data_IF_499230230646
#
_entry.id   IF_499230230646
#
_cell.length_a   1.000
_cell.length_b   1.000
_cell.length_c   1.000
_cell.angle_alpha   90.00
_cell.angle_beta   90.00
_cell.angle_gamma   90.00
#
_symmetry.space_group_name_H-M   'P 1'
#
loop_
_entity.id
_entity.type
_entity.pdbx_description
1 polymer ?
#
# COMPACT_ATOMS: atom_id res chain seq x y z
N UNK A 1 -7.09 -15.35 -30.40
CA UNK A 1 -7.77 -15.19 -28.98
C UNK A 1 -6.07 -15.00 -28.29
N UNK A 2 -4.73 -14.06 -28.35
CA UNK A 2 -3.74 -13.77 -27.56
C UNK A 2 -4.07 -14.29 -26.24
N UNK A 3 -3.23 -15.42 -25.79
CA UNK A 3 -2.89 -15.77 -24.61
C UNK A 3 -1.61 -14.99 -24.62
N UNK A 4 -2.04 -13.64 -23.77
CA UNK A 4 -1.43 -12.67 -23.54
C UNK A 4 -0.32 -13.93 -22.11
N UNK A 5 0.69 -13.67 -22.42
CA UNK A 5 1.60 -14.85 -21.39
C UNK A 5 1.73 -14.07 -20.17
N UNK A 6 0.83 -14.24 -18.98
CA UNK A 6 0.70 -13.87 -17.52
C UNK A 6 2.08 -12.56 -17.01
N UNK A 7 3.24 -13.11 -17.36
CA UNK A 7 4.25 -12.95 -16.83
C UNK A 7 4.96 -11.45 -17.34
N UNK A 8 4.85 -11.74 -18.84
CA UNK A 8 5.34 -10.36 -19.69
C UNK A 8 4.52 -9.31 -19.48
N UNK A 9 3.53 -9.06 -19.10
CA UNK A 9 2.42 -8.10 -18.70
C UNK A 9 2.36 -7.66 -17.28
N UNK A 10 3.01 -8.27 -16.16
CA UNK A 10 3.48 -8.18 -15.21
C UNK A 10 4.74 -7.37 -14.82
N UNK A 11 5.81 -8.10 -15.41
CA UNK A 11 7.29 -7.29 -15.58
C UNK A 11 6.94 -5.92 -16.36
N UNK A 12 6.47 -5.77 -16.93
CA UNK A 12 6.38 -4.95 -17.82
C UNK A 12 5.80 -3.77 -16.64
N UNK A 13 4.56 -3.87 -16.05
CA UNK A 13 4.06 -3.13 -15.04
C UNK A 13 5.06 -2.88 -13.75
N UNK A 14 5.86 -4.00 -13.53
CA UNK A 14 7.06 -3.33 -12.79
C UNK A 14 7.56 -2.38 -13.21
N UNK A 15 8.26 -2.13 -13.94
CA UNK A 15 9.25 -1.87 -14.32
C UNK A 15 8.38 -0.22 -15.15
N UNK A 16 7.62 -0.40 -15.33
CA UNK A 16 6.61 1.12 -15.30
C UNK A 16 6.69 2.05 -14.39
N UNK A 17 5.93 0.77 -13.29
CA UNK A 17 6.28 1.31 -11.79
C UNK A 17 7.25 2.04 -11.08
N UNK A 18 8.80 1.23 -12.27
CA UNK A 18 9.89 2.01 -11.34
C UNK A 18 10.59 3.31 -11.75
N UNK A 19 9.91 3.43 -13.20
CA UNK A 19 10.11 4.67 -13.84
C UNK A 19 9.16 5.89 -13.38
N UNK A 20 8.05 5.80 -13.36
CA UNK A 20 7.18 6.14 -12.73
C UNK A 20 7.39 6.86 -11.22
N UNK A 21 8.01 6.19 -10.49
CA UNK A 21 8.11 6.57 -9.24
C UNK A 21 9.46 7.13 -8.71
N UNK A 22 10.61 6.48 -9.05
CA UNK A 22 11.59 6.98 -9.53
C UNK A 22 11.71 8.82 -9.93
N UNK A 23 11.13 9.07 -11.35
CA UNK A 23 10.66 10.34 -11.79
C UNK A 23 10.24 11.35 -10.68
N UNK A 24 8.71 10.51 -10.24
CA UNK A 24 8.44 11.20 -8.88
C UNK A 24 9.24 11.61 -7.54
N UNK A 25 10.01 10.78 -7.20
CA UNK A 25 10.89 11.07 -5.84
C UNK A 25 12.41 12.32 -6.47
N UNK A 26 12.92 12.35 -7.97
CA UNK A 26 13.24 12.75 -8.29
C UNK A 26 12.76 14.20 -8.26
N UNK A 27 11.61 14.24 -8.58
CA UNK A 27 10.85 15.75 -8.67
C UNK A 27 10.17 16.58 -7.42
N UNK A 28 10.47 15.45 -6.16
CA UNK A 28 9.67 15.95 -5.13
C UNK A 28 10.53 16.72 -4.19
N UNK A 29 10.47 18.10 -3.54
CA UNK A 29 11.47 18.88 -3.06
C UNK A 29 11.60 18.58 -1.81
N UNK A 30 10.88 17.52 -1.28
CA UNK A 30 10.88 16.87 0.44
C UNK A 30 10.85 15.30 0.02
N UNK A 31 12.11 14.86 0.10
CA UNK A 31 12.10 13.39 0.20
C UNK A 31 12.72 12.88 1.20
N UNK A 32 12.91 13.43 2.79
CA UNK A 32 13.50 13.62 3.63
C UNK A 32 11.79 12.94 4.60
N UNK A 33 11.69 13.78 4.32
CA UNK A 33 9.43 13.93 5.10
C UNK A 33 8.99 12.40 5.21
N UNK A 34 7.90 12.35 5.94
CA UNK A 34 7.41 10.92 5.94
C UNK A 34 6.15 11.14 4.50
N UNK A 35 5.80 9.69 3.87
CA UNK A 35 5.33 9.46 2.58
C UNK A 35 4.52 8.64 2.91
N UNK A 36 3.42 8.91 2.34
CA UNK A 36 2.38 7.05 2.33
C UNK A 36 2.00 6.86 0.97
N UNK A 37 2.45 5.80 0.42
CA UNK A 37 1.63 5.90 -0.56
C UNK A 37 0.90 4.49 -0.22
N UNK A 38 -0.68 4.65 -1.38
CA UNK A 38 -1.53 4.02 -1.92
C UNK A 38 -1.77 3.63 -2.92
N UNK A 39 -1.17 2.19 -2.91
CA UNK A 39 -1.37 1.49 -4.06
C UNK A 39 -2.66 1.22 -4.76
N UNK A 40 -2.98 1.82 -6.13
CA UNK A 40 -4.65 1.62 -6.21
C UNK A 40 -4.74 0.20 -7.61
N UNK A 41 -4.58 -0.92 -7.11
CA UNK A 41 -4.50 -2.02 -8.21
C UNK A 41 -5.57 -2.24 -8.47
N UNK A 42 -5.55 -2.68 -10.26
CA UNK A 42 -6.94 -3.22 -10.83
C UNK A 42 -6.70 -4.79 -10.40
N UNK A 43 -8.28 -4.95 -9.83
CA UNK A 43 -7.92 -6.95 -9.34
C UNK A 43 -7.99 -7.62 -10.79
N UNK A 44 -8.13 -6.94 -12.01
CA UNK A 44 -7.65 -7.60 -13.36
C UNK A 44 -6.39 -8.32 -13.37
N UNK A 45 -5.03 -7.80 -12.69
CA UNK A 45 -4.17 -7.72 -12.59
C UNK A 45 -3.23 -8.41 -11.18
N UNK A 46 -4.11 -8.82 -10.18
CA UNK A 46 -3.79 -10.16 -9.10
C UNK A 46 -4.65 -11.13 -9.70
N UNK A 47 -3.80 -11.91 -8.37
CA UNK A 47 -4.44 -13.30 -8.49
C UNK A 47 -5.58 -13.39 -7.54
N UNK A 48 -7.18 -13.66 -7.94
CA UNK A 48 -7.93 -13.93 -7.12
C UNK A 48 -7.87 -15.05 -5.91
N UNK A 49 -6.98 -15.78 -5.87
CA UNK A 49 -6.69 -17.18 -5.37
C UNK A 49 -5.43 -16.63 -4.24
N UNK A 50 -4.96 -15.11 -4.70
CA UNK A 50 -3.84 -14.90 -3.58
C UNK A 50 -3.48 -13.35 -3.75
N UNK A 51 -4.59 -12.73 -3.56
CA UNK A 51 -4.37 -11.45 -3.57
C UNK A 51 -3.24 -10.52 -2.83
N UNK A 52 -3.29 -11.16 -1.71
CA UNK A 52 -1.60 -10.89 -0.66
C UNK A 52 -0.62 -11.27 -1.49
N UNK A 53 -0.35 -12.46 -1.85
CA UNK A 53 0.64 -12.98 -2.95
C UNK A 53 0.97 -12.41 -3.80
N UNK A 54 -0.08 -12.14 -4.38
CA UNK A 54 0.21 -10.87 -5.86
C UNK A 54 0.40 -9.55 -5.84
N UNK A 55 0.05 -8.59 -4.59
CA UNK A 55 0.77 -7.73 -4.39
C UNK A 55 1.98 -7.44 -4.14
N UNK A 56 2.20 -8.50 -3.38
CA UNK A 56 3.75 -8.60 -3.02
C UNK A 56 4.96 -7.46 -3.94
N UNK A 57 5.27 -8.35 -5.20
CA UNK A 57 6.02 -8.16 -6.10
C UNK A 57 6.07 -6.50 -6.43
N UNK A 58 4.49 -5.99 -6.41
CA UNK A 58 4.73 -4.57 -6.49
C UNK A 58 5.13 -3.71 -5.38
N UNK A 59 4.87 -3.94 -4.21
CA UNK A 59 5.37 -3.43 -3.04
C UNK A 59 6.91 -3.86 -2.89
N UNK A 60 7.19 -5.14 -2.96
CA UNK A 60 8.84 -5.04 -2.92
C UNK A 60 9.22 -3.83 -4.14
N UNK A 61 9.07 -3.92 -5.21
CA UNK A 61 9.36 -3.26 -6.48
C UNK A 61 9.22 -1.72 -6.10
N UNK A 62 8.25 -1.01 -5.49
CA UNK A 62 8.28 0.30 -4.52
C UNK A 62 9.51 0.74 -3.67
N UNK A 63 9.73 -0.26 -3.00
CA UNK A 63 10.84 -0.59 -2.03
C UNK A 63 12.47 -0.60 -2.25
N UNK A 64 12.41 -1.33 -3.29
CA UNK A 64 13.73 -1.24 -4.20
C UNK A 64 13.95 0.08 -4.61
N UNK A 65 13.10 0.07 -5.43
CA UNK A 65 13.16 2.18 -6.18
C UNK A 65 13.44 2.75 -5.56
N UNK A 66 12.51 2.99 -3.96
CA UNK A 66 13.05 3.86 -3.38
C UNK A 66 14.29 4.02 -2.59
N UNK A 67 14.78 2.77 -2.11
CA UNK A 67 16.27 2.43 -1.56
C UNK A 67 17.77 2.46 -3.27
N UNK A 68 17.13 2.52 -4.34
CA UNK A 68 18.11 2.73 -4.74
C UNK A 68 18.24 4.34 -5.04
N UNK A 69 16.62 4.62 -5.17
CA UNK A 69 16.86 6.49 -4.89
C UNK A 69 17.75 7.15 -3.99
N UNK A 70 17.65 6.54 -2.91
CA UNK A 70 18.06 7.29 -1.39
C UNK A 70 18.07 5.35 -0.28
N UNK A 71 19.41 5.01 -0.13
CA UNK A 71 19.35 3.72 0.46
C UNK A 71 18.87 3.93 1.78
N UNK A 72 18.83 5.21 2.60
CA UNK A 72 18.67 5.73 3.81
C UNK A 72 17.17 5.63 4.22
N UNK A 73 16.06 5.95 3.09
CA UNK A 73 14.80 5.88 3.27
C UNK A 73 14.00 4.36 3.78
N UNK A 74 13.59 4.62 5.01
CA UNK A 74 12.83 3.19 5.63
C UNK A 74 11.78 3.57 5.18
N UNK A 75 11.40 2.10 4.68
CA UNK A 75 10.29 1.53 4.54
C UNK A 75 9.31 0.43 5.30
N UNK A 76 7.65 0.59 5.14
CA UNK A 76 6.90 -0.13 5.74
C UNK A 76 5.56 -0.31 5.13
N UNK A 77 5.67 -1.33 4.96
CA UNK A 77 4.36 -2.22 4.16
C UNK A 77 3.40 -2.85 5.00
N UNK A 78 2.28 -1.69 5.77
CA UNK A 78 1.34 -1.10 6.30
C UNK A 78 0.01 -2.20 6.38
N UNK A 79 -0.98 -2.23 5.21
CA UNK A 79 -2.07 -3.07 5.12
C UNK A 79 -2.25 -3.18 3.57
N UNK A 80 -2.97 -3.91 3.68
CA UNK A 80 -4.21 -4.08 2.21
C UNK A 80 -5.38 -4.34 2.26
N UNK A 81 -6.03 -3.79 1.74
CA UNK A 81 -7.70 -3.94 1.52
C UNK A 81 -8.02 -4.25 0.64
N UNK A 82 -8.70 -5.86 0.22
CA UNK A 82 -8.84 -6.54 -0.88
C UNK A 82 -10.74 -5.86 -1.21
N UNK A 83 -11.48 -5.88 -2.00
CA UNK A 83 -12.47 -4.88 -2.54
C UNK A 83 -13.22 -6.58 -3.34
N UNK A 84 -14.52 -6.20 -3.15
CA UNK A 84 -15.09 -7.28 -4.58
C UNK A 84 -14.97 -6.09 -5.79
N UNK A 85 -14.77 -6.88 -7.03
CA UNK A 85 -15.38 -6.23 -8.42
C UNK A 85 -13.90 -5.27 -8.78
N UNK A 86 -13.62 -4.15 -8.92
CA UNK A 86 -12.28 -3.96 -9.49
C UNK A 86 -11.40 -3.47 -9.33
N UNK A 87 -11.15 -3.21 -7.78
CA UNK A 87 -9.70 -3.00 -7.52
C UNK A 87 -9.76 -3.24 -5.64
N UNK A 88 -8.42 -3.39 -5.37
CA UNK A 88 -7.52 -3.44 -4.34
C UNK A 88 -6.43 -2.99 -3.99
N UNK A 89 -6.50 -2.54 -2.44
CA UNK A 89 -5.22 -1.61 -2.31
C UNK A 89 -4.30 -1.74 -1.18
N UNK A 90 -3.40 -1.10 -1.41
CA UNK A 90 -2.23 -1.77 -0.38
C UNK A 90 -1.62 -0.34 -0.03
N UNK A 91 -1.12 -0.31 0.93
CA UNK A 91 -0.39 0.94 2.10
C UNK A 91 1.23 0.65 2.26
N UNK A 92 1.79 1.09 1.62
CA UNK A 92 3.52 1.42 2.21
C UNK A 92 3.91 2.92 2.67
N UNK A 93 4.33 2.63 3.58
CA UNK A 93 4.99 4.11 4.39
C UNK A 93 6.77 4.40 4.09
N UNK A 94 6.75 5.14 3.88
CA UNK A 94 8.19 5.75 3.62
C UNK A 94 8.54 6.94 4.56
N UNK A 95 9.99 6.94 5.27
CA UNK A 95 10.16 7.71 6.07
C UNK A 95 9.12 7.87 7.40
N UNK A 96 8.47 7.42 7.92
CA UNK A 96 7.47 7.17 8.88
C UNK A 96 7.99 6.44 10.21
N UNK A 97 9.57 7.53 10.49
CA UNK A 97 10.12 7.26 11.24
C UNK A 97 9.51 6.89 12.76
N UNK A 98 8.54 7.77 12.81
CA UNK A 98 7.74 8.16 14.39
C UNK A 98 6.63 6.62 14.49
N UNK A 99 6.28 6.00 13.37
CA UNK A 99 5.23 4.97 13.09
C UNK A 99 5.50 3.90 14.54
N UNK A 100 5.16 3.58 15.23
CA UNK A 100 5.05 2.79 16.68
C UNK A 100 3.79 1.70 16.00
N UNK A 101 3.83 0.19 15.85
CA UNK A 101 2.91 -0.42 15.76
C UNK A 101 2.37 -1.06 17.24
N UNK A 102 2.72 -0.73 18.03
CA UNK A 102 2.25 -0.97 19.44
C UNK A 102 1.02 0.17 19.81
N UNK A 103 1.72 1.58 19.28
CA UNK A 103 0.25 2.65 19.18
C UNK A 103 -0.74 3.07 18.37
N UNK A 104 -0.28 1.80 16.76
CA UNK A 104 -0.97 2.60 15.89
C UNK A 104 -2.32 3.00 15.93
N UNK A 105 -3.03 2.33 16.82
CA UNK A 105 -4.61 2.15 16.59
C UNK A 105 -4.93 3.81 17.53
N UNK A 106 -3.98 4.29 18.29
CA UNK A 106 -3.93 5.59 18.74
C UNK A 106 -3.61 6.87 17.78
N UNK A 107 -2.49 6.73 16.84
CA UNK A 107 -2.25 7.63 16.13
C UNK A 107 -3.02 8.29 15.53
N UNK A 108 -2.90 9.44 15.08
CA UNK A 108 -3.49 10.68 14.58
C UNK A 108 -2.76 11.36 13.39
N UNK A 109 -1.38 11.18 13.52
CA UNK A 109 -0.53 11.88 12.80
C UNK A 109 -1.30 11.94 11.02
N UNK A 110 -0.91 13.19 11.03
CA UNK A 110 -1.34 12.57 9.09
C UNK A 110 -0.17 12.91 8.38
N UNK A 111 0.18 11.56 7.56
CA UNK A 111 1.21 11.55 6.57
C UNK A 111 1.30 11.69 5.11
N UNK A 112 1.49 12.58 4.00
CA UNK A 112 1.24 13.03 3.16
C UNK A 112 0.99 11.63 2.06
N UNK A 113 -0.32 11.77 1.44
CA UNK A 113 -1.11 10.72 0.84
C UNK A 113 -0.71 10.49 -0.71
N UNK A 114 0.35 10.02 -1.12
CA UNK A 114 0.43 9.78 -2.96
C UNK A 114 -0.11 8.67 -3.39
N UNK A 115 -1.29 8.47 -4.10
CA UNK A 115 -1.99 7.52 -4.76
C UNK A 115 -0.81 7.22 -6.26
N UNK A 116 -0.67 6.07 -6.32
CA UNK A 116 0.31 5.15 -7.00
C UNK A 116 -0.89 4.47 -8.02
N UNK A 117 -1.36 4.77 -8.82
CA UNK A 117 -2.41 3.96 -9.67
C UNK A 117 -1.94 3.10 -10.51
N UNK A 118 -2.08 1.48 -10.22
CA UNK A 118 -1.71 0.92 -11.10
C UNK A 118 -2.58 0.64 -12.67
N UNK A 119 -1.61 0.13 -13.57
CA UNK A 119 -2.16 0.20 -14.61
C UNK A 119 -1.42 -0.90 -16.06
N UNK A 120 -2.21 -1.27 -16.63
CA UNK A 120 -1.32 -1.96 -17.28
C UNK A 120 -1.00 -1.13 -18.69
N UNK A 121 -0.98 -0.15 -18.83
CA UNK A 121 -0.82 0.96 -19.68
C UNK A 121 -0.30 2.04 -19.77
N UNK A 122 -0.38 2.94 -18.40
CA UNK A 122 0.33 4.09 -17.90
C UNK A 122 -0.09 4.29 -16.50
N UNK A 123 0.76 3.92 -15.76
CA UNK A 123 0.90 4.07 -13.95
C UNK A 123 0.98 5.41 -13.78
N UNK A 124 0.39 6.03 -12.90
CA UNK A 124 0.84 7.10 -12.10
C UNK A 124 1.08 6.96 -10.44
N UNK A 125 1.50 8.43 -10.40
CA UNK A 125 1.89 8.96 -8.96
C UNK A 125 1.27 10.05 -8.78
N UNK A 126 0.63 10.27 -7.79
CA UNK A 126 -0.16 12.04 -7.57
C UNK A 126 -0.76 12.18 -6.68
N UNK A 127 -0.55 13.20 -5.92
CA UNK A 127 -0.83 13.35 -4.37
C UNK A 127 -2.28 13.85 -4.09
N UNK A 128 -2.87 13.55 -3.14
CA UNK A 128 -4.14 13.10 -2.59
C UNK A 128 -4.68 13.32 -1.07
N UNK A 129 -4.73 15.00 -1.08
CA UNK A 129 -4.38 15.57 0.41
C UNK A 129 -5.91 15.40 0.99
N UNK A 130 -6.67 15.19 0.37
CA UNK A 130 -8.10 14.73 1.41
C UNK A 130 -7.87 13.36 1.59
N UNK A 131 -7.23 12.43 1.74
CA UNK A 131 -6.97 11.14 1.93
C UNK A 131 -5.82 11.21 3.42
N UNK A 132 -5.58 12.46 3.57
CA UNK A 132 -4.55 12.01 4.59
C UNK A 132 -5.05 12.04 6.12
N UNK A 133 -5.79 12.49 6.00
CA UNK A 133 -6.85 12.04 7.27
C UNK A 133 -7.71 10.68 7.41
N UNK A 134 -8.24 10.87 6.12
CA UNK A 134 -9.03 9.42 5.80
C UNK A 134 -8.78 7.96 6.26
N UNK A 135 -7.55 8.28 5.59
CA UNK A 135 -6.45 7.21 5.62
C UNK A 135 -5.68 6.91 6.87
N UNK A 136 -5.58 7.83 7.55
CA UNK A 136 -4.90 7.78 8.68
C UNK A 136 -6.28 7.26 9.67
N UNK A 137 -7.14 7.59 9.53
CA UNK A 137 -8.21 7.20 10.65
C UNK A 137 -8.48 5.59 10.22
N UNK A 138 -8.61 4.99 8.94
CA UNK A 138 -8.69 4.15 8.35
C UNK A 138 -7.91 2.70 8.61
N UNK A 139 -6.58 3.10 8.64
CA UNK A 139 -5.21 2.27 9.69
C UNK A 139 -5.44 2.32 10.94
N UNK A 140 -5.91 3.64 11.71
CA UNK A 140 -6.34 3.54 13.03
C UNK A 140 -6.88 2.40 13.24
N UNK A 141 -8.54 1.98 12.65
CA UNK A 141 -9.10 1.37 12.88
C UNK A 141 -9.00 -0.06 12.59
N UNK A 142 -8.19 -0.44 11.76
CA UNK A 142 -7.63 -1.87 10.84
C UNK A 142 -6.67 -2.02 12.01
N UNK A 143 -5.69 -1.36 12.70
CA UNK A 143 -4.61 -1.77 13.89
C UNK A 143 -5.76 -1.96 15.42
N UNK A 144 -6.47 -0.89 15.55
CA UNK A 144 -7.59 -1.50 16.68
C UNK A 144 -7.99 -3.33 16.49
N UNK A 145 -8.72 -3.12 15.16
CA UNK A 145 -9.32 -4.01 14.69
C UNK A 145 -8.40 -5.46 14.75
N UNK A 146 -7.62 -5.55 14.03
CA UNK A 146 -5.96 -6.75 13.81
C UNK A 146 -5.98 -7.34 15.17
N UNK A 147 -5.71 -6.10 16.55
CA UNK A 147 -4.93 -6.86 17.34
C UNK A 147 -3.27 -6.97 17.27
N UNK A 148 -2.94 -7.71 17.26
CA UNK A 148 -1.14 -7.81 17.56
C UNK A 148 -1.09 -8.56 16.08
N UNK A 149 -2.07 -8.89 15.28
CA UNK A 149 -1.65 -9.45 13.76
C UNK A 149 -0.23 -8.30 12.80
N UNK A 150 0.56 -9.56 12.64
CA UNK A 150 1.68 -8.47 11.91
C UNK A 150 1.34 -8.21 10.44
N UNK A 151 2.25 -7.11 10.44
CA UNK A 151 2.44 -6.55 9.30
C UNK A 151 2.52 -7.72 8.02
N UNK A 152 1.71 -6.88 6.50
CA UNK A 152 1.05 -6.36 6.64
C UNK A 152 -0.52 -6.63 7.33
N UNK A 153 -1.35 -5.59 7.72
CA UNK A 153 -2.56 -5.62 7.73
C UNK A 153 -3.78 -5.95 6.61
N UNK A 154 -4.45 -7.29 6.73
CA UNK A 154 -5.33 -7.36 5.63
C UNK A 154 -6.62 -7.69 5.82
N UNK A 155 -7.41 -6.89 5.43
CA UNK A 155 -8.68 -7.10 5.16
C UNK A 155 -9.43 -7.42 3.90
N UNK A 156 -10.29 -8.48 4.02
CA UNK A 156 -11.21 -9.24 2.53
C UNK A 156 -12.44 -9.05 2.97
N UNK A 157 -12.43 -7.52 2.16
CA UNK A 157 -13.93 -7.24 1.80
C UNK A 157 -15.17 -8.18 0.96
N UNK A 158 -14.06 -9.62 0.58
CA UNK A 158 -14.68 -10.10 -0.57
C UNK A 158 -15.48 -11.80 0.38
N UNK A 159 -14.92 -11.18 2.19
CA UNK A 159 -15.48 -12.54 3.06
C UNK A 159 -16.43 -11.62 3.62
N UNK A 160 -17.56 -12.53 3.48
CA UNK A 160 -19.08 -12.04 4.14
C UNK A 160 -18.95 -12.42 5.65
N UNK A 161 -17.72 -13.15 6.03
CA UNK A 161 -17.90 -13.27 7.37
C UNK A 161 -16.71 -12.93 8.66
N UNK A 162 -16.39 -11.74 7.45
CA UNK A 162 -15.30 -10.41 8.14
C UNK A 162 -15.48 -10.04 9.69
N UNK A 163 -15.00 -10.48 10.67
CA UNK A 163 -15.01 -9.74 11.91
C UNK A 163 -13.66 -10.07 12.62
N UNK A 164 -13.36 -8.74 13.09
CA UNK A 164 -12.27 -8.18 13.96
C UNK A 164 -12.52 -9.23 15.59
N UNK A 165 -12.01 -10.44 15.37
CA UNK A 165 -11.84 -11.23 16.47
C UNK A 165 -10.94 -10.91 17.87
N UNK A 166 -9.82 -9.41 17.58
CA UNK A 166 -9.53 -9.19 18.80
C UNK A 166 -9.04 -7.63 18.71
N UNK A 167 -10.13 -7.00 19.40
CA UNK A 167 -9.67 -5.77 19.48
C UNK A 167 -8.92 -4.94 20.24
N UNK A 168 -7.71 -4.11 19.76
CA UNK A 168 -7.07 -3.91 21.05
C UNK A 168 -7.81 -3.15 22.13
N UNK A 169 -8.48 -2.19 21.83
CA UNK A 169 -9.33 -1.25 23.03
C UNK A 169 -10.47 -2.15 23.69
N UNK A 170 -11.06 -3.43 23.12
CA UNK A 170 -11.03 -4.45 24.36
C UNK A 170 -10.54 -5.31 25.23
N UNK A 171 -9.34 -5.19 24.95
CA UNK A 171 -8.45 -5.76 26.00
C UNK A 171 -7.76 -5.20 27.30
N UNK A 172 -8.52 -5.27 27.99
CA UNK A 172 -8.50 -4.63 29.83
C UNK A 172 -7.23 -4.66 30.49
#
# INVERSE_FOLDING_TARGET
>A
MDASTPDVSRDRILHQIHGVLFEFLRQSEDTGGPMRILGDTPNSILDPKDYLGSIRPFVTEIQNCVHEFNANIKTCFIAVNIYPGKHTYFVVDLNNTDYDYQTAHECKTLVPVYILRLSKRNPRIFRKRELDGQLAETLRIMHNGHGQDPLPLVDNYCDPNRQYSNPRSLKR
#
